data_IF_483781303281
#
_entry.id   IF_483781303281
#
_cell.length_a   1.000
_cell.length_b   1.000
_cell.length_c   1.000
_cell.angle_alpha   90.00
_cell.angle_beta   90.00
_cell.angle_gamma   90.00
#
_symmetry.space_group_name_H-M   'P 1'
#
loop_
_entity.id
_entity.type
_entity.pdbx_description
1 polymer ?
#
# COMPACT_ATOMS: atom_id res chain seq x y z
N UNK A 1 -10.56 -60.00 51.10
CA UNK A 1 -9.99 -60.40 52.18
C UNK A 1 -8.88 -59.20 52.68
N UNK A 2 -8.83 -58.87 53.52
CA UNK A 2 -7.87 -57.27 53.96
C UNK A 2 -6.40 -58.11 53.64
N UNK A 3 -5.32 -57.72 53.73
CA UNK A 3 -3.74 -57.08 53.52
C UNK A 3 -3.61 -56.10 52.92
N UNK A 4 -3.08 -55.51 52.97
CA UNK A 4 -1.89 -54.72 54.59
C UNK A 4 -1.28 -53.23 54.34
N UNK A 5 -1.44 -52.44 55.03
CA UNK A 5 -0.41 -51.08 55.14
C UNK A 5 0.86 -51.76 55.85
N UNK A 6 1.84 -50.73 55.43
CA UNK A 6 3.08 -50.20 55.84
C UNK A 6 3.55 -49.57 54.85
N UNK A 7 3.37 -48.04 54.90
CA UNK A 7 4.26 -47.26 55.92
C UNK A 7 5.96 -46.45 55.21
N UNK A 8 5.76 -45.07 55.43
CA UNK A 8 6.52 -44.77 55.20
C UNK A 8 6.94 -43.79 53.78
N UNK A 9 7.77 -42.34 54.03
CA UNK A 9 7.40 -41.45 52.86
C UNK A 9 8.72 -41.25 51.92
N UNK A 10 8.52 -40.74 50.61
CA UNK A 10 9.55 -40.49 49.65
C UNK A 10 9.25 -38.46 49.78
N UNK A 11 10.06 -37.67 50.52
CA UNK A 11 10.09 -36.23 50.82
C UNK A 11 10.66 -36.13 49.23
N UNK A 12 10.40 -35.69 48.07
CA UNK A 12 10.89 -35.30 46.96
C UNK A 12 10.93 -33.76 47.74
N UNK A 13 12.37 -33.39 47.59
CA UNK A 13 12.88 -31.81 47.87
C UNK A 13 13.13 -31.11 46.41
N UNK A 14 12.46 -30.72 45.96
CA UNK A 14 12.54 -30.02 44.63
C UNK A 14 13.73 -29.08 45.21
N UNK A 15 14.87 -28.96 44.49
CA UNK A 15 15.74 -27.50 44.83
C UNK A 15 15.43 -26.82 43.51
N UNK A 16 14.58 -25.87 44.23
CA UNK A 16 14.56 -24.45 43.17
C UNK A 16 15.68 -23.95 43.50
N UNK A 17 16.78 -23.79 42.43
CA UNK A 17 17.81 -22.42 42.76
C UNK A 17 16.63 -21.33 42.36
N UNK A 18 16.70 -21.07 42.78
CA UNK A 18 17.00 -19.20 42.64
C UNK A 18 17.72 -18.36 42.38
N UNK A 19 17.14 -18.39 40.81
CA UNK A 19 18.41 -17.13 40.30
C UNK A 19 17.59 -16.13 40.73
N UNK A 20 18.88 -15.13 41.17
CA UNK A 20 18.75 -14.10 41.58
C UNK A 20 18.35 -13.15 40.39
N UNK A 21 17.14 -12.71 40.27
CA UNK A 21 17.28 -11.82 38.95
C UNK A 21 17.08 -10.47 39.66
N UNK A 22 18.77 -10.32 39.02
CA UNK A 22 19.27 -9.02 39.24
C UNK A 22 18.36 -7.89 38.23
N UNK A 23 17.95 -6.99 39.32
CA UNK A 23 16.50 -5.90 38.60
C UNK A 23 17.73 -5.03 37.23
N UNK A 24 17.13 -5.44 36.35
CA UNK A 24 17.93 -4.62 35.31
C UNK A 24 18.08 -3.12 35.69
N UNK A 25 18.77 -2.63 34.69
CA UNK A 25 19.57 -1.06 35.58
C UNK A 25 18.46 -0.39 34.42
N UNK A 26 17.84 0.76 35.23
CA UNK A 26 17.04 2.05 34.79
C UNK A 26 16.92 2.03 33.29
N UNK A 27 16.15 1.85 32.10
CA UNK A 27 16.58 2.68 31.40
C UNK A 27 17.06 3.89 30.94
N UNK A 28 17.77 4.67 30.13
CA UNK A 28 17.97 5.67 29.89
C UNK A 28 16.80 6.10 29.00
N UNK A 29 16.11 7.76 30.15
CA UNK A 29 15.31 7.93 29.20
C UNK A 29 15.74 8.54 27.77
N UNK A 30 14.78 8.62 26.90
CA UNK A 30 14.68 9.01 25.21
C UNK A 30 14.63 10.28 25.65
N UNK A 31 16.33 10.23 24.57
CA UNK A 31 16.93 11.86 24.37
C UNK A 31 15.30 12.76 23.98
N UNK A 32 15.64 13.87 24.68
CA UNK A 32 14.46 14.55 24.72
C UNK A 32 14.54 15.08 22.73
N UNK A 33 13.04 15.47 22.33
CA UNK A 33 13.45 15.70 21.28
C UNK A 33 13.86 17.47 20.62
N UNK A 34 15.19 17.36 20.63
CA UNK A 34 15.96 18.56 20.28
C UNK A 34 14.97 18.76 19.08
N UNK A 35 14.36 19.50 19.43
CA UNK A 35 13.42 20.57 18.46
C UNK A 35 14.33 21.81 17.98
N UNK A 36 15.46 21.35 17.54
CA UNK A 36 16.19 22.22 16.55
C UNK A 36 16.03 21.42 14.99
N UNK A 37 14.64 22.00 14.46
CA UNK A 37 14.74 22.33 13.28
C UNK A 37 15.99 23.49 13.02
N UNK A 38 17.30 22.73 13.09
CA UNK A 38 17.97 23.14 11.58
C UNK A 38 17.36 22.72 10.29
N UNK A 39 16.59 23.38 9.95
CA UNK A 39 16.15 23.51 8.74
C UNK A 39 17.29 23.87 7.76
N UNK A 40 17.88 23.24 7.05
CA UNK A 40 18.71 23.40 6.38
C UNK A 40 18.81 24.83 5.89
N UNK A 41 19.05 25.99 5.57
CA UNK A 41 18.69 27.18 5.14
C UNK A 41 19.06 26.89 3.53
N UNK A 42 18.39 27.56 3.47
CA UNK A 42 18.20 27.90 1.69
C UNK A 42 19.23 26.89 0.73
N UNK A 43 18.49 25.72 0.30
CA UNK A 43 19.27 25.38 -1.33
C UNK A 43 19.38 27.05 -1.94
N UNK A 44 20.43 27.17 -2.26
CA UNK A 44 20.92 28.35 -3.32
C UNK A 44 19.91 28.04 -4.13
N UNK A 45 18.95 28.81 -4.72
CA UNK A 45 18.28 29.43 -5.77
C UNK A 45 18.83 29.35 -7.12
N UNK A 46 19.08 28.81 -7.94
CA UNK A 46 19.67 28.46 -8.95
C UNK A 46 17.96 29.10 -9.45
N UNK A 47 18.64 30.64 -10.20
CA UNK A 47 17.47 31.65 -10.86
C UNK A 47 15.96 30.88 -11.24
N UNK A 48 14.97 30.83 -10.81
CA UNK A 48 13.94 30.10 -11.26
C UNK A 48 13.45 30.16 -12.75
N UNK A 49 14.29 30.38 -13.14
CA UNK A 49 14.03 30.13 -15.36
C UNK A 49 15.32 29.11 -15.84
N UNK A 50 16.39 28.71 -15.30
CA UNK A 50 17.26 27.74 -16.18
C UNK A 50 16.61 26.81 -16.42
N UNK A 51 15.19 25.44 -15.59
CA UNK A 51 14.69 24.31 -15.65
C UNK A 51 13.01 24.60 -14.64
N UNK A 52 12.58 24.74 -15.81
CA UNK A 52 10.91 24.80 -15.25
C UNK A 52 10.49 23.44 -14.90
N UNK A 53 10.92 22.67 -15.15
CA UNK A 53 10.99 20.93 -14.67
C UNK A 53 11.40 20.88 -13.25
N UNK A 54 11.74 20.77 -12.47
CA UNK A 54 12.50 20.81 -11.45
C UNK A 54 11.44 20.65 -10.36
N UNK A 55 10.10 20.93 -10.49
CA UNK A 55 9.07 20.49 -9.46
C UNK A 55 8.51 19.47 -9.61
N UNK A 56 8.63 19.01 -11.46
CA UNK A 56 7.68 18.02 -11.83
C UNK A 56 8.62 17.14 -11.86
N UNK A 57 9.68 16.90 -12.29
CA UNK A 57 10.32 16.04 -12.41
C UNK A 57 12.00 15.75 -11.55
N UNK A 58 12.12 16.51 -10.96
CA UNK A 58 13.27 16.89 -10.41
C UNK A 58 14.82 17.35 -11.22
N UNK A 59 14.57 18.20 -12.35
CA UNK A 59 16.15 18.37 -13.11
C UNK A 59 15.61 19.71 -12.82
N UNK A 60 16.76 20.08 -11.78
CA UNK A 60 16.49 21.21 -11.52
C UNK A 60 18.32 22.28 -12.02
N UNK A 61 18.99 21.61 -12.09
CA UNK A 61 20.47 22.20 -12.92
C UNK A 61 20.25 21.98 -14.06
N UNK A 62 21.31 23.40 -14.88
CA UNK A 62 21.03 23.20 -16.03
C UNK A 62 22.54 22.87 -16.29
N UNK A 63 23.16 22.12 -17.01
CA UNK A 63 24.35 21.24 -17.01
C UNK A 63 24.78 21.19 -18.90
N UNK A 64 25.77 21.40 -19.38
CA UNK A 64 25.62 21.36 -20.92
C UNK A 64 24.45 21.59 -21.58
N UNK A 65 23.42 22.65 -21.02
CA UNK A 65 22.48 23.03 -21.81
C UNK A 65 21.40 21.63 -22.18
N UNK A 66 21.15 21.25 -20.84
CA UNK A 66 20.03 19.75 -20.30
C UNK A 66 20.27 20.29 -18.59
N UNK A 67 18.37 20.20 -18.14
CA UNK A 67 18.00 20.32 -17.09
C UNK A 67 18.42 18.93 -16.61
N UNK A 68 18.69 18.47 -15.55
CA UNK A 68 19.61 16.78 -14.64
C UNK A 68 19.09 17.55 -13.29
N UNK A 69 18.80 16.49 -12.53
CA UNK A 69 18.98 16.24 -10.95
C UNK A 69 20.42 15.83 -10.88
N UNK A 70 21.12 16.86 -9.85
CA UNK A 70 22.23 16.34 -9.72
C UNK A 70 22.55 16.16 -8.39
N UNK A 71 21.08 15.93 -7.83
CA UNK A 71 21.30 15.35 -6.13
C UNK A 71 19.85 14.17 -5.95
N UNK A 72 20.28 13.72 -4.93
CA UNK A 72 18.66 13.01 -4.47
C UNK A 72 17.90 13.63 -4.72
N UNK A 73 18.19 14.49 -3.14
CA UNK A 73 17.04 15.44 -3.01
C UNK A 73 16.12 16.38 -4.26
N UNK A 74 16.63 16.68 -5.10
CA UNK A 74 15.57 17.00 -6.44
C UNK A 74 15.07 16.02 -6.80
N UNK A 75 15.35 14.66 -6.51
CA UNK A 75 14.21 13.97 -6.90
C UNK A 75 12.91 13.12 -5.93
N UNK A 76 13.85 13.89 -4.82
CA UNK A 76 12.74 13.44 -3.52
C UNK A 76 11.49 14.25 -3.37
N UNK A 77 11.92 15.71 -3.66
CA UNK A 77 10.92 16.72 -3.69
C UNK A 77 10.19 16.82 -4.77
N UNK A 78 10.30 16.14 -6.24
CA UNK A 78 9.55 16.17 -7.41
C UNK A 78 8.10 15.82 -7.29
N UNK A 79 7.44 16.19 -7.88
CA UNK A 79 5.96 15.37 -8.15
C UNK A 79 6.41 13.69 -8.83
N UNK A 80 7.33 13.62 -9.34
CA UNK A 80 7.89 12.40 -10.11
C UNK A 80 7.73 11.26 -8.85
N UNK A 81 8.19 11.53 -7.66
CA UNK A 81 8.56 10.42 -7.01
C UNK A 81 7.71 10.03 -6.36
N UNK A 82 6.47 11.14 -5.72
CA UNK A 82 5.28 11.03 -5.43
C UNK A 82 4.16 10.07 -6.19
N UNK A 83 3.89 10.95 -7.35
CA UNK A 83 3.45 9.95 -8.13
C UNK A 83 3.72 8.22 -8.94
N UNK A 84 4.84 8.30 -9.47
CA UNK A 84 5.32 7.14 -10.54
C UNK A 84 6.51 6.27 -8.95
N UNK A 85 7.05 7.24 -7.94
CA UNK A 85 8.33 6.45 -7.29
C UNK A 85 9.48 6.84 -7.92
N UNK A 86 9.38 7.92 -8.56
CA UNK A 86 10.78 8.31 -9.41
C UNK A 86 12.09 9.03 -8.48
N UNK A 87 12.16 8.62 -7.25
CA UNK A 87 12.61 9.13 -6.28
C UNK A 87 14.24 9.09 -6.06
N UNK A 88 14.85 8.18 -6.71
CA UNK A 88 16.60 7.69 -6.73
C UNK A 88 17.30 8.49 -7.84
N UNK A 89 18.42 9.13 -7.65
CA UNK A 89 18.71 9.92 -8.44
C UNK A 89 19.91 8.88 -9.31
N UNK A 90 19.69 8.70 -10.69
CA UNK A 90 20.61 7.83 -11.23
C UNK A 90 20.89 8.92 -12.71
N UNK A 91 22.52 8.97 -13.11
CA UNK A 91 22.66 9.79 -13.96
C UNK A 91 22.01 10.66 -14.82
N UNK A 92 21.86 11.43 -13.32
CA UNK A 92 21.48 13.08 -14.14
C UNK A 92 19.73 12.85 -13.56
N UNK A 93 19.02 11.20 -13.89
CA UNK A 93 17.23 11.31 -13.97
C UNK A 93 17.01 10.74 -12.45
N UNK A 94 15.84 11.06 -12.62
CA UNK A 94 14.95 10.97 -11.27
C UNK A 94 14.32 9.14 -11.68
N UNK A 95 15.03 8.08 -11.12
CA UNK A 95 14.20 6.91 -11.69
C UNK A 95 13.62 6.21 -10.46
N UNK A 96 13.12 4.79 -10.30
CA UNK A 96 12.43 3.98 -9.29
C UNK A 96 13.40 3.22 -8.85
N UNK A 97 14.42 3.54 -7.86
CA UNK A 97 15.37 2.76 -7.57
C UNK A 97 15.27 1.25 -6.85
N UNK A 98 14.22 1.23 -5.55
CA UNK A 98 13.43 0.58 -4.84
C UNK A 98 12.39 0.32 -4.11
N UNK A 99 11.66 -0.79 -3.45
CA UNK A 99 10.40 -1.35 -3.20
C UNK A 99 10.54 0.26 -2.07
N UNK A 100 11.40 1.06 -1.16
CA UNK A 100 10.93 1.65 -0.60
C UNK A 100 10.57 3.41 -1.10
N UNK A 101 10.64 3.59 -2.89
CA UNK A 101 10.45 4.60 -3.54
C UNK A 101 8.88 3.98 -4.21
N UNK A 102 8.94 3.04 -3.99
CA UNK A 102 7.65 2.32 -4.72
C UNK A 102 6.65 2.46 -3.17
N UNK A 103 6.89 2.08 -2.20
CA UNK A 103 6.13 2.25 -1.09
C UNK A 103 5.44 3.88 -0.70
N UNK A 104 6.26 4.72 -1.12
CA UNK A 104 5.83 6.29 -0.77
C UNK A 104 5.02 6.57 -2.01
N UNK A 105 5.09 6.20 -3.18
CA UNK A 105 4.30 6.54 -4.39
C UNK A 105 2.83 5.87 -4.72
N UNK A 106 2.09 7.34 -4.75
CA UNK A 106 0.61 7.00 -5.14
C UNK A 106 0.17 5.36 -5.49
N UNK A 107 0.59 5.06 -6.15
CA UNK A 107 0.15 3.83 -6.99
C UNK A 107 0.16 2.66 -5.93
N UNK A 108 1.41 2.36 -5.06
CA UNK A 108 1.21 1.85 -3.42
C UNK A 108 -0.13 1.67 -3.22
N UNK A 109 -0.21 2.62 -2.32
CA UNK A 109 -1.89 2.87 -2.04
C UNK A 109 -2.84 2.84 -2.70
N UNK A 110 -3.04 3.15 -3.98
CA UNK A 110 -4.12 3.20 -4.64
C UNK A 110 -4.83 2.04 -5.62
N UNK A 111 -3.09 0.84 -6.03
CA UNK A 111 -3.32 -0.20 -6.56
C UNK A 111 -2.78 -1.28 -6.39
N UNK A 112 -2.11 -1.10 -4.97
CA UNK A 112 -1.12 -2.36 -4.12
C UNK A 112 0.36 -2.23 -5.12
N UNK A 113 0.77 -1.49 -6.14
CA UNK A 113 1.72 -0.86 -6.75
C UNK A 113 3.18 -0.82 -5.85
N UNK A 114 3.43 -1.45 -4.66
CA UNK A 114 4.72 -1.22 -3.42
C UNK A 114 5.88 -1.77 -3.78
N UNK A 115 5.80 -2.56 -4.81
CA UNK A 115 7.54 -3.14 -5.26
C UNK A 115 8.28 -2.87 -6.37
N UNK A 116 8.99 -2.55 -6.25
CA UNK A 116 10.26 -2.31 -7.69
C UNK A 116 10.61 -3.69 -8.16
N UNK A 117 10.19 -3.78 -9.68
CA UNK A 117 11.00 -4.65 -10.35
C UNK A 117 10.83 -4.30 -11.79
N UNK A 118 11.95 -4.31 -12.26
CA UNK A 118 12.43 -3.80 -13.66
C UNK A 118 12.08 -2.53 -13.88
N UNK A 119 12.47 -1.90 -13.29
CA UNK A 119 11.92 0.18 -13.26
C UNK A 119 10.47 0.29 -13.06
N UNK A 120 9.95 -0.43 -12.75
CA UNK A 120 8.45 0.10 -12.43
C UNK A 120 7.73 -0.63 -11.13
N UNK A 121 7.07 -0.04 -10.15
CA UNK A 121 6.29 -0.10 -9.28
C UNK A 121 4.92 -1.23 -9.95
N UNK A 122 4.95 -2.16 -9.22
CA UNK A 122 3.98 -3.85 -9.43
C UNK A 122 3.95 -4.00 -7.91
N UNK A 123 2.48 -5.01 -7.74
CA UNK A 123 2.37 -5.81 -6.54
C UNK A 123 2.88 -6.93 -6.62
N UNK A 124 3.40 -7.89 -5.87
CA UNK A 124 4.27 -9.02 -5.35
C UNK A 124 3.29 -9.98 -4.58
N UNK A 125 2.05 -9.35 -4.15
CA UNK A 125 1.12 -10.34 -3.26
C UNK A 125 -0.58 -10.02 -3.30
N UNK A 126 -1.03 -11.13 -3.41
CA UNK A 126 -2.45 -10.40 -2.91
C UNK A 126 -2.75 -9.44 -1.29
N UNK A 127 -1.76 -9.42 -0.14
CA UNK A 127 -1.72 -8.75 0.80
C UNK A 127 -1.71 -7.22 0.11
N UNK A 128 -0.85 -7.31 -0.58
CA UNK A 128 -0.46 -5.64 -1.44
C UNK A 128 -1.93 -5.29 -2.12
N UNK A 129 -2.46 -5.98 -2.75
CA UNK A 129 -3.58 -5.86 -3.38
C UNK A 129 -4.52 -5.69 -2.72
N UNK A 130 -4.93 -6.20 -1.52
CA UNK A 130 -5.96 -6.20 -0.66
C UNK A 130 -5.99 -4.84 0.36
N UNK A 131 -4.96 -4.38 0.63
CA UNK A 131 -4.91 -3.47 1.19
C UNK A 131 -4.74 -1.89 0.30
N UNK A 132 -4.78 -2.22 -1.19
CA UNK A 132 -5.06 -1.30 -1.88
C UNK A 132 -6.46 -0.18 -2.08
N UNK A 133 -6.64 0.61 -1.93
CA UNK A 133 -8.06 1.40 -2.31
C UNK A 133 -8.65 0.54 -3.54
N UNK A 134 -8.29 0.25 -4.66
CA UNK A 134 -8.48 -0.48 -5.88
C UNK A 134 -9.43 -1.95 -5.39
N UNK A 135 -8.94 -2.15 -4.54
CA UNK A 135 -9.76 -3.36 -3.85
C UNK A 135 -10.83 -3.03 -3.05
N UNK A 136 -11.10 -1.90 -2.22
CA UNK A 136 -11.90 -1.52 -1.60
C UNK A 136 -12.81 -0.93 -2.17
N UNK A 137 -12.68 -0.09 -3.31
CA UNK A 137 -14.02 0.55 -4.74
C UNK A 137 -13.99 -0.67 -5.10
N UNK A 138 -13.42 -1.23 -6.40
CA UNK A 138 -13.15 -1.92 -7.74
C UNK A 138 -13.15 -3.29 -7.47
N UNK A 139 -12.91 -3.85 -6.33
CA UNK A 139 -12.55 -5.61 -5.97
C UNK A 139 -11.46 -6.16 -6.47
N UNK A 140 -10.30 -5.21 -6.91
CA UNK A 140 -9.09 -6.00 -7.29
C UNK A 140 -7.98 -6.52 -6.11
N UNK A 141 -8.47 -7.45 -5.19
CA UNK A 141 -8.16 -8.21 -4.63
C UNK A 141 -6.83 -8.33 -4.58
N UNK A 142 -6.68 -9.47 -5.27
CA UNK A 142 -5.59 -10.12 -5.77
C UNK A 142 -4.65 -9.97 -6.95
N UNK A 143 -3.51 -10.29 -6.58
CA UNK A 143 -2.40 -10.57 -7.73
C UNK A 143 -2.80 -10.76 -9.18
N UNK A 144 -2.49 -10.74 -9.94
CA UNK A 144 -3.32 -10.87 -11.44
C UNK A 144 -1.23 -11.27 -11.97
N UNK A 145 -1.41 -11.58 -13.06
CA UNK A 145 -0.33 -11.38 -14.21
C UNK A 145 0.52 -10.14 -14.13
N UNK A 146 1.67 -10.37 -14.45
CA UNK A 146 2.44 -8.95 -14.41
C UNK A 146 2.56 -8.08 -13.33
N UNK A 147 2.12 -8.44 -11.89
CA UNK A 147 2.17 -7.47 -10.82
C UNK A 147 1.15 -6.40 -10.69
N UNK A 148 -0.63 -6.39 -11.56
CA UNK A 148 -1.66 -6.17 -11.64
C UNK A 148 -2.32 -6.83 -10.40
N UNK A 149 -3.17 -5.76 -9.78
CA UNK A 149 -4.06 -6.34 -8.88
C UNK A 149 -5.41 -6.26 -9.69
N UNK A 150 -6.29 -7.64 -9.84
CA UNK A 150 -7.37 -7.96 -10.13
C UNK A 150 -8.46 -8.76 -9.50
N UNK A 151 -9.76 -8.88 -10.08
CA UNK A 151 -10.69 -9.76 -9.25
C UNK A 151 -10.31 -10.76 -9.82
N UNK A 152 -10.14 -12.22 -8.80
CA UNK A 152 -9.85 -13.27 -8.99
C UNK A 152 -11.22 -14.39 -8.12
N UNK A 153 -12.08 -13.67 -7.28
CA UNK A 153 -12.92 -14.30 -6.63
C UNK A 153 -14.45 -13.46 -6.47
N UNK A 154 -15.57 -14.01 -6.51
CA UNK A 154 -16.44 -13.52 -6.67
C UNK A 154 -16.95 -12.24 -5.47
N UNK A 155 -16.34 -12.86 -4.29
CA UNK A 155 -16.60 -12.10 -3.24
C UNK A 155 -15.65 -10.86 -2.95
N UNK A 156 -14.63 -10.78 -3.93
CA UNK A 156 -13.91 -9.65 -3.56
C UNK A 156 -14.90 -8.24 -4.74
N UNK A 157 -15.37 -8.68 -5.90
CA UNK A 157 -16.32 -7.42 -6.31
C UNK A 157 -17.77 -7.26 -5.16
N UNK A 158 -18.30 -8.43 -4.68
CA UNK A 158 -19.55 -8.34 -3.80
C UNK A 158 -19.14 -7.24 -3.16
N UNK A 159 -17.84 -7.60 -2.08
CA UNK A 159 -17.36 -6.23 -1.17
C UNK A 159 -17.48 -5.08 -1.73
N UNK A 160 -16.60 -4.66 -2.65
CA UNK A 160 -16.16 -3.92 -3.34
C UNK A 160 -17.88 -2.56 -3.43
N UNK A 161 -17.20 -1.09 -3.39
CA UNK A 161 -18.51 0.09 -3.12
C UNK A 161 -18.84 -0.02 -4.79
N UNK A 162 -18.07 -0.14 -5.62
CA UNK A 162 -18.87 -0.41 -7.25
C UNK A 162 -19.70 -1.26 -7.33
N UNK A 163 -20.02 -2.50 -6.70
CA UNK A 163 -20.72 -3.31 -6.56
C UNK A 163 -22.35 -2.99 -5.79
N UNK A 164 -21.83 -2.33 -4.67
CA UNK A 164 -23.20 -1.91 -3.47
C UNK A 164 -23.49 -0.49 -4.39
N UNK A 165 -22.77 0.24 -4.71
CA UNK A 165 -23.45 1.87 -5.61
C UNK A 165 -23.67 1.33 -6.80
N UNK A 166 -23.09 1.04 -7.95
CA UNK A 166 -23.57 0.87 -9.31
C UNK A 166 -23.71 -0.37 -9.67
N UNK A 167 -23.38 -1.83 -8.97
CA UNK A 167 -23.49 -3.38 -9.48
C UNK A 167 -23.04 -3.82 -9.92
N UNK A 168 -21.35 -3.35 -10.16
CA UNK A 168 -20.56 -4.24 -10.66
C UNK A 168 -19.95 -5.32 -9.52
N UNK A 169 -20.92 -6.37 -9.64
CA UNK A 169 -20.70 -7.59 -8.85
C UNK A 169 -19.73 -8.48 -9.30
N UNK A 170 -20.13 -8.84 -10.23
CA UNK A 170 -19.58 -10.14 -10.86
C UNK A 170 -18.10 -9.91 -11.36
N UNK A 171 -17.55 -10.79 -11.22
CA UNK A 171 -16.02 -11.45 -11.99
C UNK A 171 -16.24 -11.60 -13.20
N UNK A 172 -15.56 -10.30 -14.57
CA UNK A 172 -15.32 -10.56 -15.83
C UNK A 172 -14.04 -10.20 -16.30
N UNK A 173 -13.22 -11.23 -17.08
CA UNK A 173 -11.91 -11.14 -17.40
C UNK A 173 -10.97 -10.43 -16.21
N UNK A 174 -11.20 -10.47 -15.26
CA UNK A 174 -10.40 -10.01 -13.99
C UNK A 174 -10.82 -8.70 -13.32
N UNK A 175 -11.52 -8.53 -13.81
CA UNK A 175 -11.99 -7.03 -13.38
C UNK A 175 -13.61 -7.70 -13.00
N UNK A 176 -14.31 -6.81 -12.34
CA UNK A 176 -15.53 -6.50 -11.87
C UNK A 176 -16.42 -5.63 -12.68
N UNK A 177 -17.80 -6.47 -12.60
CA UNK A 177 -18.47 -5.57 -13.69
C UNK A 177 -19.62 -5.99 -13.50
N UNK A 178 -21.09 -5.45 -14.27
CA UNK A 178 -22.37 -6.12 -14.12
C UNK A 178 -22.20 -7.30 -14.89
N UNK A 179 -22.83 -8.30 -14.35
CA UNK A 179 -23.61 -9.43 -15.83
C UNK A 179 -24.68 -9.73 -15.92
N UNK A 180 -25.59 -9.54 -14.93
CA UNK A 180 -26.93 -9.48 -14.95
C UNK A 180 -27.62 -8.54 -14.09
N UNK A 181 -29.16 -8.64 -14.29
CA UNK A 181 -30.13 -7.72 -13.59
C UNK A 181 -29.85 -8.17 -12.26
N UNK A 182 -29.56 -8.90 -11.76
CA UNK A 182 -29.18 -9.57 -10.69
C UNK A 182 -28.39 -9.10 -10.03
N UNK A 183 -27.58 -8.17 -10.68
CA UNK A 183 -26.31 -7.40 -10.22
C UNK A 183 -26.83 -5.69 -9.94
N UNK A 184 -27.28 -5.49 -10.97
CA UNK A 184 -28.19 -4.02 -11.10
C UNK A 184 -28.99 -3.98 -9.45
N UNK A 185 -30.25 -5.38 -9.41
CA UNK A 185 -30.77 -5.80 -7.95
C UNK A 185 -30.01 -5.16 -7.10
N UNK A 186 -29.10 -5.48 -6.66
CA UNK A 186 -28.34 -5.35 -5.43
C UNK A 186 -28.07 -4.02 -5.21
N UNK A 187 -27.63 -2.96 -6.02
CA UNK A 187 -27.06 -1.99 -6.09
C UNK A 187 -27.89 -0.95 -5.52
N UNK A 188 -27.43 0.35 -5.21
CA UNK A 188 -28.03 1.73 -4.89
C UNK A 188 -28.92 1.95 -5.98
N UNK A 189 -28.29 2.46 -7.44
CA UNK A 189 -28.74 2.16 -8.86
C UNK A 189 -30.65 1.88 -8.77
N UNK A 190 -30.46 0.52 -8.45
CA UNK A 190 -31.63 -0.28 -8.19
C UNK A 190 -32.79 0.34 -7.04
N UNK A 191 -32.41 0.31 -5.93
CA UNK A 191 -32.99 0.89 -4.94
C UNK A 191 -33.41 2.50 -4.91
N UNK A 192 -32.37 3.51 -5.06
CA UNK A 192 -33.14 4.63 -5.53
C UNK A 192 -33.44 5.15 -6.18
N UNK A 193 -33.07 4.53 -7.33
CA UNK A 193 -33.71 5.16 -8.79
C UNK A 193 -34.37 4.13 -9.46
N UNK A 194 -34.60 3.09 -9.39
CA UNK A 194 -35.23 1.79 -9.75
C UNK A 194 -34.71 1.42 -11.45
N UNK A 195 -33.38 1.64 -11.10
CA UNK A 195 -32.18 1.37 -12.47
C UNK A 195 -32.18 -0.30 -12.09
N UNK A 196 -33.42 -1.57 -11.72
CA UNK A 196 -33.30 -3.02 -11.66
C UNK A 196 -32.40 -3.57 -13.27
N UNK A 197 -32.52 -3.46 -14.13
CA UNK A 197 -32.70 -3.96 -15.30
C UNK A 197 -31.20 -4.07 -15.63
N UNK A 198 -30.37 -5.07 -16.08
CA UNK A 198 -29.11 -4.80 -16.99
C UNK A 198 -29.98 -4.97 -18.89
N UNK A 199 -29.07 -3.46 -19.18
CA UNK A 199 -29.31 -3.44 -20.98
C UNK A 199 -27.81 -2.94 -21.49
N UNK A 200 -27.06 -3.15 -22.28
CA UNK A 200 -25.87 -2.50 -23.04
C UNK A 200 -24.94 -2.39 -22.01
N UNK A 201 -24.71 -3.59 -21.01
CA UNK A 201 -23.74 -3.33 -19.75
C UNK A 201 -23.95 -2.03 -19.02
N UNK A 202 -25.43 -1.85 -18.78
CA UNK A 202 -26.10 -0.51 -17.79
C UNK A 202 -27.02 -0.95 -17.57
N UNK A 203 -27.29 -0.74 -15.68
CA UNK A 203 -28.34 -0.67 -15.52
C UNK A 203 -29.95 0.55 -15.69
N UNK A 204 -30.56 0.29 -15.75
CA UNK A 204 -31.94 0.81 -16.55
C UNK A 204 -33.25 0.47 -15.91
N UNK A 205 -33.87 1.67 -16.20
CA UNK A 205 -34.85 1.62 -15.12
C UNK A 205 -36.03 0.10 -15.74
N UNK A 206 -36.56 -0.58 -14.65
CA UNK A 206 -37.88 -1.52 -14.84
C UNK A 206 -39.09 -0.66 -15.22
N UNK A 207 -39.43 -0.55 -16.66
CA UNK A 207 -40.92 -0.16 -16.69
C UNK A 207 -41.34 -0.99 -17.03
#
# INVERSE_FOLDING_TARGET
>A
MKRALHSLPLTLAALLAAAACTKPPPARPPPKPNNALVVPKKHEAVKPQSCPTCKEDGHCVEKAGKCIAEKPEHCQAARVCQQSGACTLRDGECEIGSDADCAKAKPCKARGACAFLRGRCVAKSDTQCAASSACTKRGLCALGKAGACIAKKQTHCRKSSDCADRGDCSVVDGACARKSSADCRRSKLCKEDKRCRLTDGECVSSR
#
